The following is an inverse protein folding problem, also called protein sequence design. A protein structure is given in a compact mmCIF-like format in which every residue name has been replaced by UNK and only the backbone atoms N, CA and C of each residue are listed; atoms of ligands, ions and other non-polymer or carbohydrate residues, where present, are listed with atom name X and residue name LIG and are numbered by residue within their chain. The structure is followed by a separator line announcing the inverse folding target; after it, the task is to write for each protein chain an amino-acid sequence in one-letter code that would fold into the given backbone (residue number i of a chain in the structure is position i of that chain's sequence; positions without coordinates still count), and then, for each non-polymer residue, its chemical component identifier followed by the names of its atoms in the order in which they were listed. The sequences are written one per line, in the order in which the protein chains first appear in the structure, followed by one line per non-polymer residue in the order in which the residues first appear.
data_IF_837299474046
#
_entry.id   IF_837299474046
#
_cell.length_a   1.000
_cell.length_b   1.000
_cell.length_c   1.000
_cell.angle_alpha   90.00
_cell.angle_beta   90.00
_cell.angle_gamma   90.00
#
_symmetry.space_group_name_H-M   'P 1'
#
loop_
_entity.id
_entity.type
_entity.pdbx_description
1 polymer ?
#
# COMPACT_ATOMS: atom_id res chain seq x y z
N UNK A 1 -49.80 14.32 1.07
CA UNK A 1 -49.00 13.99 -0.30
C UNK A 1 -48.11 14.76 -0.32
N UNK A 2 -47.05 13.69 -0.24
CA UNK A 2 -45.59 14.40 -0.46
C UNK A 2 -45.12 13.57 -1.96
N UNK A 3 -44.80 15.53 -2.31
CA UNK A 3 -44.73 15.38 -3.85
C UNK A 3 -43.12 14.90 -3.96
N UNK A 4 -43.00 13.46 -4.20
CA UNK A 4 -42.14 13.30 -4.87
C UNK A 4 -41.41 13.15 -6.10
N UNK A 5 -40.90 14.65 -6.50
CA UNK A 5 -39.99 15.28 -7.88
C UNK A 5 -39.11 15.20 -7.31
N UNK A 6 -38.08 15.09 -6.43
CA UNK A 6 -36.46 14.88 -7.26
C UNK A 6 -35.71 14.06 -7.86
N UNK A 7 -35.19 14.71 -8.70
CA UNK A 7 -34.22 14.15 -9.71
C UNK A 7 -33.56 12.94 -9.52
N UNK A 8 -33.68 11.78 -9.55
CA UNK A 8 -33.45 10.55 -9.22
C UNK A 8 -31.45 10.89 -9.06
N UNK A 9 -31.03 11.29 -10.04
CA UNK A 9 -29.42 12.10 -10.05
C UNK A 9 -29.25 13.00 -8.85
N UNK A 10 -30.03 13.71 -8.86
CA UNK A 10 -29.70 14.81 -7.06
C UNK A 10 -30.12 14.00 -6.12
N UNK A 11 -30.85 13.09 -5.71
CA UNK A 11 -30.95 12.48 -5.38
C UNK A 11 -29.58 11.42 -4.66
N UNK A 12 -28.86 10.86 -5.54
CA UNK A 12 -27.67 9.74 -5.63
C UNK A 12 -26.13 10.96 -5.36
N UNK A 13 -26.50 12.07 -6.11
CA UNK A 13 -25.32 13.05 -6.03
C UNK A 13 -25.21 13.46 -4.03
N UNK A 14 -26.41 14.05 -3.99
CA UNK A 14 -26.35 14.12 -2.28
C UNK A 14 -26.08 13.08 -1.44
N UNK A 15 -26.40 11.99 -1.43
CA UNK A 15 -25.99 10.46 -0.97
C UNK A 15 -24.36 10.30 -0.53
N UNK A 16 -23.80 10.39 -2.01
CA UNK A 16 -22.62 10.74 -2.25
C UNK A 16 -21.59 12.11 -2.10
N UNK A 17 -22.42 12.78 -1.93
CA UNK A 17 -21.48 13.82 -0.98
C UNK A 17 -21.59 13.71 0.63
N UNK A 18 -22.81 13.43 1.31
CA UNK A 18 -22.99 12.88 2.39
C UNK A 18 -22.29 11.94 2.73
N UNK A 19 -21.59 10.78 2.38
CA UNK A 19 -20.83 10.02 2.28
C UNK A 19 -19.85 10.29 2.09
N UNK A 20 -19.15 11.29 1.15
CA UNK A 20 -17.13 11.67 0.76
C UNK A 20 -17.59 12.19 2.72
N UNK A 21 -18.51 13.05 3.29
CA UNK A 21 -18.34 13.99 3.90
C UNK A 21 -17.57 13.34 5.20
N UNK A 22 -18.90 11.98 5.69
CA UNK A 22 -18.35 11.17 6.29
C UNK A 22 -17.02 10.35 6.23
N UNK A 23 -16.90 9.86 5.63
CA UNK A 23 -15.80 9.48 5.21
C UNK A 23 -14.62 9.47 4.81
N UNK A 24 -14.91 10.93 3.84
CA UNK A 24 -12.80 11.11 3.73
C UNK A 24 -12.45 12.71 4.25
N UNK A 25 -13.87 13.47 5.27
CA UNK A 25 -13.63 14.63 6.06
C UNK A 25 -13.75 14.09 7.98
N UNK A 26 -14.07 13.18 7.89
CA UNK A 26 -14.39 12.56 9.46
C UNK A 26 -12.95 12.17 10.14
N UNK A 27 -12.31 12.72 11.11
CA UNK A 27 -11.30 12.53 11.88
C UNK A 27 -11.44 10.58 12.56
N UNK A 28 -13.09 10.72 12.69
CA UNK A 28 -12.93 9.17 13.10
C UNK A 28 -12.51 8.40 12.29
N UNK A 29 -13.11 8.33 11.05
CA UNK A 29 -12.60 7.34 10.38
C UNK A 29 -11.44 7.38 9.98
N UNK A 30 -10.57 8.51 9.92
CA UNK A 30 -8.54 8.08 9.78
C UNK A 30 -8.34 7.17 10.80
N UNK A 31 -9.28 7.68 12.10
CA UNK A 31 -8.42 6.59 13.67
C UNK A 31 -8.61 5.28 13.47
N UNK A 32 -9.98 4.69 12.87
CA UNK A 32 -10.11 3.84 12.21
C UNK A 32 -9.94 3.08 11.37
N UNK A 33 -9.03 3.64 10.33
CA UNK A 33 -8.58 3.45 9.12
C UNK A 33 -7.07 2.88 9.09
N UNK A 34 -6.98 1.99 8.40
CA UNK A 34 -4.88 1.96 7.97
C UNK A 34 -4.46 2.85 7.69
N UNK A 35 -5.26 3.53 6.69
CA UNK A 35 -4.84 4.72 5.71
C UNK A 35 -4.31 5.77 7.17
N UNK A 36 -4.35 5.88 8.89
CA UNK A 36 -3.86 6.56 9.36
C UNK A 36 -2.58 6.40 9.58
N UNK A 37 -1.95 4.77 9.03
CA UNK A 37 -0.45 4.48 9.02
C UNK A 37 0.44 5.91 7.77
N UNK A 38 0.17 6.13 6.80
CA UNK A 38 0.52 6.78 5.84
C UNK A 38 0.56 8.33 6.65
N UNK A 39 -0.36 8.46 7.39
CA UNK A 39 -0.67 9.67 7.84
C UNK A 39 0.56 10.24 9.19
N UNK A 40 0.64 9.54 9.61
CA UNK A 40 1.81 9.91 10.62
C UNK A 40 3.40 9.92 10.18
N UNK A 41 3.55 10.37 9.18
CA UNK A 41 4.84 10.86 8.20
C UNK A 41 4.44 11.92 7.38
N UNK A 42 5.72 12.71 7.28
CA UNK A 42 5.76 14.48 6.28
C UNK A 42 6.49 14.09 5.52
N UNK A 43 7.63 13.19 5.78
CA UNK A 43 8.45 13.12 4.06
C UNK A 43 7.70 12.09 3.47
N UNK A 44 7.61 12.70 1.89
CA UNK A 44 7.00 11.76 0.79
C UNK A 44 7.73 10.45 0.77
N UNK A 45 8.65 10.07 0.80
CA UNK A 45 9.16 8.53 1.12
C UNK A 45 8.78 7.85 1.93
N UNK A 46 8.58 8.38 2.94
CA UNK A 46 8.10 7.39 4.49
C UNK A 46 6.63 7.62 3.73
N UNK A 47 5.84 8.94 3.55
CA UNK A 47 4.46 8.04 3.32
C UNK A 47 4.44 7.03 2.24
N UNK A 48 5.25 7.12 0.83
CA UNK A 48 4.98 5.92 0.61
C UNK A 48 5.16 4.48 0.87
N UNK A 49 6.18 4.35 1.52
CA UNK A 49 6.40 3.02 2.01
C UNK A 49 5.64 2.37 2.81
N UNK A 50 4.80 3.67 4.26
CA UNK A 50 3.90 2.97 5.13
C UNK A 50 2.84 2.46 3.93
N UNK A 51 2.28 3.67 3.29
CA UNK A 51 1.01 3.31 2.61
C UNK A 51 1.10 1.65 1.58
N UNK A 52 2.19 1.88 1.35
CA UNK A 52 2.32 0.58 0.41
C UNK A 52 2.47 -0.69 1.09
N UNK A 53 3.19 -0.49 2.30
CA UNK A 53 2.79 -1.74 3.28
C UNK A 53 1.74 -2.27 3.81
N UNK A 54 0.98 -0.56 4.33
CA UNK A 54 -0.01 -0.85 4.46
C UNK A 54 -0.87 -1.15 3.81
N UNK A 55 -0.97 -0.71 2.53
CA UNK A 55 -1.96 -1.54 1.38
C UNK A 55 -1.65 -2.81 1.09
N UNK A 56 -0.46 -3.54 1.34
CA UNK A 56 -0.03 -4.87 1.34
C UNK A 56 -0.49 -5.88 2.26
N UNK A 57 -0.42 -5.76 3.72
CA UNK A 57 -1.25 -5.88 4.69
C UNK A 57 -2.96 -5.75 4.70
N UNK A 58 -3.32 -5.06 3.93
CA UNK A 58 -5.23 -4.50 3.94
C UNK A 58 -5.55 -5.63 3.70
N UNK A 59 -5.75 -6.86 4.85
CA UNK A 59 -6.47 -8.25 4.49
C UNK A 59 -6.91 -8.50 5.59
N UNK A 60 -7.82 -8.53 6.10
CA UNK A 60 -8.80 -9.42 7.45
C UNK A 60 -9.75 -8.16 8.28
N UNK A 61 -9.55 -7.85 9.37
CA UNK A 61 -9.88 -6.91 10.50
C UNK A 61 -9.37 -5.82 10.32
N UNK A 62 -9.88 -4.63 10.40
CA UNK A 62 -9.47 -3.41 10.60
C UNK A 62 -8.25 -3.18 11.99
N UNK A 63 -8.61 -3.45 13.21
CA UNK A 63 -8.16 -3.11 14.07
C UNK A 63 -6.81 -4.20 14.21
N UNK A 64 -6.71 -5.31 13.11
CA UNK A 64 -5.47 -6.30 13.39
C UNK A 64 -4.63 -5.74 12.83
N UNK A 65 -5.22 -5.21 11.69
CA UNK A 65 -4.08 -4.65 10.18
C UNK A 65 -3.59 -3.00 10.69
N UNK A 66 -4.51 -2.67 11.60
CA UNK A 66 -3.39 -1.49 12.26
C UNK A 66 -2.65 -1.69 13.17
N UNK A 67 -2.85 -3.08 14.14
CA UNK A 67 -1.86 -2.99 15.08
C UNK A 67 -0.47 -3.84 14.43
N UNK A 68 -1.33 -4.49 13.33
CA UNK A 68 0.32 -5.19 12.49
C UNK A 68 1.18 -4.13 11.87
N UNK A 69 0.30 -3.07 11.01
CA UNK A 69 1.17 -1.79 10.52
C UNK A 69 2.22 -1.20 11.39
N UNK A 70 1.51 -0.38 12.40
CA UNK A 70 2.05 0.26 13.61
C UNK A 70 3.15 -0.50 14.47
N UNK A 71 3.04 -2.30 14.46
CA UNK A 71 4.06 -3.23 14.43
C UNK A 71 5.71 -3.05 13.69
N UNK A 72 5.13 -2.90 12.35
CA UNK A 72 6.10 -3.29 11.20
C UNK A 72 6.58 -1.70 11.27
N UNK A 73 5.76 -0.89 11.23
CA UNK A 73 6.73 0.82 11.36
C UNK A 73 7.60 0.92 12.43
N UNK A 74 7.03 0.40 13.66
CA UNK A 74 7.85 0.42 14.84
C UNK A 74 9.48 -0.51 14.87
N UNK A 75 9.62 -1.30 13.76
CA UNK A 75 10.01 -2.25 13.82
C UNK A 75 11.29 -1.68 12.97
N UNK A 76 10.67 -0.68 12.31
CA UNK A 76 11.68 0.42 11.52
C UNK A 76 12.09 1.44 12.03
N UNK A 77 11.77 2.20 13.07
CA UNK A 77 11.86 3.32 14.02
C UNK A 77 10.81 4.12 13.77
N UNK A 78 9.93 3.97 13.41
CA UNK A 78 9.80 4.89 12.84
C UNK A 78 9.96 6.02 11.24
N UNK A 79 10.88 5.13 10.97
CA UNK A 79 12.29 5.74 9.69
C UNK A 79 12.34 5.28 9.00
N UNK A 80 10.92 4.63 7.65
CA UNK A 80 10.85 3.25 7.12
C UNK A 80 11.61 3.67 5.76
N UNK A 81 11.62 5.09 5.45
CA UNK A 81 12.96 5.54 4.47
C UNK A 81 14.31 5.49 4.46
N UNK A 82 14.24 5.46 5.42
CA UNK A 82 15.87 5.31 6.33
C UNK A 82 16.09 4.34 6.41
N UNK A 83 15.34 3.06 6.95
CA UNK A 83 15.55 2.05 7.16
C UNK A 83 15.84 1.29 5.56
N UNK A 84 15.17 1.57 5.00
CA UNK A 84 15.08 0.82 3.63
C UNK A 84 16.34 1.04 2.87
N UNK A 85 16.33 2.30 2.97
CA UNK A 85 18.12 2.91 2.33
C UNK A 85 19.53 2.46 2.91
N UNK A 86 19.10 2.13 4.18
CA UNK A 86 20.66 2.30 4.78
C UNK A 86 20.56 0.69 5.80
N UNK A 87 19.40 0.06 6.00
CA UNK A 87 19.59 -1.82 6.64
C UNK A 87 20.13 -2.45 6.12
N UNK A 88 21.80 -3.08 7.03
CA UNK A 88 22.20 -4.27 6.79
C UNK A 88 21.99 -5.82 7.07
N UNK A 89 22.12 -6.69 6.85
CA UNK A 89 21.64 -8.14 7.30
C UNK A 89 21.37 -8.56 8.43
N UNK A 90 21.70 -7.92 9.12
CA UNK A 90 21.53 -8.39 10.71
C UNK A 90 20.21 -7.07 11.20
N UNK A 91 19.45 -6.23 10.66
CA UNK A 91 18.91 -5.16 11.11
C UNK A 91 17.53 -6.05 10.44
N UNK A 92 17.62 -6.97 9.41
CA UNK A 92 16.40 -7.97 9.17
C UNK A 92 16.11 -8.96 10.30
N UNK A 93 16.68 -9.04 11.20
CA UNK A 93 16.47 -9.97 12.35
C UNK A 93 15.39 -9.72 13.25
N UNK A 94 15.06 -8.37 13.20
CA UNK A 94 14.42 -7.74 13.53
C UNK A 94 12.86 -8.37 13.81
N UNK A 95 12.87 -8.56 12.25
CA UNK A 95 11.60 -9.07 11.86
C UNK A 95 11.15 -10.42 11.69
N UNK A 96 11.63 -11.06 12.24
CA UNK A 96 11.83 -12.92 12.44
C UNK A 96 10.33 -13.37 12.84
N UNK A 97 9.84 -12.59 14.22
CA UNK A 97 8.85 -12.38 14.24
C UNK A 97 7.86 -12.09 14.14
N UNK A 98 7.72 -10.73 13.00
CA UNK A 98 6.84 -10.41 11.97
C UNK A 98 5.82 -11.52 11.42
N UNK A 99 4.63 -11.44 11.74
CA UNK A 99 3.74 -12.30 11.21
C UNK A 99 1.96 -12.03 11.02
N UNK A 100 1.69 -11.59 9.92
CA UNK A 100 -0.06 -11.29 9.66
C UNK A 100 -0.41 -12.16 8.93
N UNK A 101 -1.49 -13.10 9.28
CA UNK A 101 -2.15 -13.99 8.91
C UNK A 101 -0.51 -14.80 7.84
N UNK A 102 -0.69 -14.96 6.74
CA UNK A 102 -0.20 -15.80 5.84
C UNK A 102 1.15 -15.22 4.97
N UNK A 103 1.37 -13.68 5.65
CA UNK A 103 2.49 -13.01 5.39
C UNK A 103 3.26 -12.92 6.46
N UNK A 104 4.43 -13.35 6.10
CA UNK A 104 5.61 -13.86 7.37
C UNK A 104 6.83 -12.97 7.19
N UNK A 105 8.06 -13.00 8.09
CA UNK A 105 9.22 -12.67 7.88
C UNK A 105 10.02 -12.45 6.51
N UNK A 106 9.92 -13.76 6.24
CA UNK A 106 10.57 -13.79 4.67
C UNK A 106 9.78 -12.95 3.83
N UNK A 107 8.45 -13.14 4.00
CA UNK A 107 7.59 -12.17 2.65
C UNK A 107 8.27 -10.65 3.20
N UNK A 108 8.01 -9.88 4.30
CA UNK A 108 7.99 -9.03 5.03
C UNK A 108 9.50 -8.18 4.79
N UNK A 109 10.92 -9.23 4.74
CA UNK A 109 12.00 -8.82 4.41
C UNK A 109 12.26 -8.83 2.86
N UNK A 110 12.04 -9.83 2.12
CA UNK A 110 11.82 -9.44 0.80
C UNK A 110 11.18 -8.13 0.23
N UNK A 111 9.55 -7.84 1.11
CA UNK A 111 9.44 -6.57 0.38
C UNK A 111 10.04 -5.37 0.61
N UNK A 112 10.82 -5.78 1.89
CA UNK A 112 11.78 -4.59 1.97
C UNK A 112 12.79 -4.37 1.08
N UNK A 113 13.26 -5.41 1.20
CA UNK A 113 14.33 -5.80 -0.08
C UNK A 113 14.20 -5.34 -1.02
N UNK A 114 13.00 -5.46 -1.82
CA UNK A 114 12.82 -4.88 -3.36
C UNK A 114 12.25 -3.29 -3.28
N UNK A 115 11.67 -2.91 -2.23
CA UNK A 115 11.74 -1.36 -1.58
C UNK A 115 13.13 -0.71 -1.93
N UNK A 116 13.82 -0.84 -1.15
CA UNK A 116 15.51 -0.54 -1.27
C UNK A 116 15.85 -0.70 -2.83
N UNK A 117 15.60 -2.10 -3.22
CA UNK A 117 16.47 -1.80 -5.04
C UNK A 117 15.45 -0.56 -5.31
N UNK A 118 13.90 -0.55 -5.18
CA UNK A 118 13.26 1.00 -6.58
C UNK A 118 13.81 2.19 -5.99
N UNK A 119 13.91 2.09 -4.63
CA UNK A 119 14.57 3.96 -4.32
C UNK A 119 15.98 3.74 -4.33
N UNK A 120 16.79 2.80 -4.38
CA UNK A 120 18.05 2.87 -5.09
C UNK A 120 18.25 2.90 -6.72
N UNK A 121 17.53 1.95 -7.00
CA UNK A 121 17.78 2.12 -8.69
C UNK A 121 17.14 2.55 -9.70
N UNK A 122 15.26 3.15 -9.30
CA UNK A 122 14.38 3.07 -9.83
C UNK A 122 13.81 4.65 -9.45
N UNK A 123 14.47 5.25 -8.45
CA UNK A 123 13.89 6.43 -7.80
C UNK A 123 12.76 6.82 -7.47
N UNK A 124 12.31 5.74 -6.52
CA UNK A 124 11.51 5.50 -5.78
C UNK A 124 9.97 4.95 -5.86
N UNK A 125 9.05 4.70 -5.50
CA UNK A 125 7.42 4.16 -5.48
C UNK A 125 6.60 4.93 -7.24
N UNK A 126 6.69 6.32 -6.80
CA UNK A 126 6.11 7.38 -7.42
C UNK A 126 6.57 7.10 -9.03
N UNK A 127 8.15 6.99 -8.82
CA UNK A 127 9.09 7.38 -10.06
C UNK A 127 8.93 6.04 -10.88
N UNK A 128 8.60 4.49 -10.60
CA UNK A 128 8.18 3.87 -11.15
C UNK A 128 7.13 3.66 -11.99
N UNK A 129 5.67 4.41 -10.94
CA UNK A 129 4.56 4.65 -11.52
C UNK A 129 4.29 5.48 -12.91
N UNK A 130 4.93 6.42 -12.62
CA UNK A 130 4.78 7.48 -13.58
C UNK A 130 5.39 7.36 -14.56
N UNK A 131 6.52 7.13 -14.66
CA UNK A 131 7.64 6.46 -15.71
C UNK A 131 6.48 5.59 -16.60
N UNK A 132 6.19 4.41 -16.35
CA UNK A 132 5.55 3.38 -16.77
C UNK A 132 4.08 3.96 -17.63
N UNK A 133 3.63 4.82 -16.60
CA UNK A 133 2.49 5.55 -17.52
C UNK A 133 2.98 6.45 -18.23
N UNK A 134 3.88 7.28 -18.39
CA UNK A 134 4.27 8.08 -19.76
C UNK A 134 4.72 7.30 -20.51
N UNK A 135 5.14 5.84 -20.18
CA UNK A 135 5.96 4.92 -21.49
C UNK A 135 4.29 4.34 -22.17
N UNK A 136 2.89 4.10 -21.24
CA UNK A 136 2.37 3.26 -21.94
C UNK A 136 0.96 3.75 -21.63
N UNK A 137 0.63 4.86 -21.08
CA UNK A 137 -0.56 5.41 -20.87
C UNK A 137 -2.10 3.84 -20.82
N UNK A 138 -1.85 3.08 -19.96
CA UNK A 138 -2.49 2.08 -19.94
C UNK A 138 -2.06 1.48 -18.27
N UNK A 139 -3.23 1.47 -17.84
CA UNK A 139 -2.93 1.02 -16.44
C UNK A 139 -2.42 -0.75 -16.42
N UNK A 140 -2.90 -1.76 -16.97
CA UNK A 140 -2.75 -2.91 -16.78
C UNK A 140 -1.06 -2.88 -17.46
N UNK A 141 -0.81 -2.36 -18.61
CA UNK A 141 0.85 -2.17 -18.88
C UNK A 141 1.92 -1.53 -17.83
N UNK A 142 1.00 -0.45 -16.44
CA UNK A 142 1.71 0.13 -16.03
C UNK A 142 2.02 -1.07 -14.59
N UNK A 143 0.88 -1.22 -14.00
CA UNK A 143 0.79 -2.75 -13.13
C UNK A 143 1.56 -4.17 -13.64
N UNK A 144 1.86 -3.80 -14.36
CA UNK A 144 2.91 -5.38 -15.48
C UNK A 144 4.10 -5.08 -15.27
N UNK A 145 4.29 -3.51 -15.36
CA UNK A 145 5.74 -3.04 -15.38
C UNK A 145 6.28 -3.21 -13.69
N UNK A 146 5.46 -2.25 -12.84
CA UNK A 146 5.44 -2.08 -11.76
C UNK A 146 5.71 -3.83 -10.66
N UNK A 147 4.86 -4.69 -11.30
CA UNK A 147 5.18 -6.10 -10.74
C UNK A 147 6.86 -6.61 -11.26
N UNK A 148 7.02 -6.17 -13.02
CA UNK A 148 8.10 -6.86 -13.04
C UNK A 148 9.30 -6.05 -11.90
N UNK A 149 9.46 -4.60 -11.90
CA UNK A 149 10.28 -3.90 -10.60
C UNK A 149 10.61 -4.59 -9.65
N UNK A 150 9.34 -4.86 -8.73
CA UNK A 150 8.99 -5.29 -7.69
C UNK A 150 9.76 -6.53 -7.24
N UNK A 151 9.33 -7.49 -8.43
CA UNK A 151 10.22 -8.95 -8.41
C UNK A 151 11.52 -9.30 -9.32
N UNK A 152 12.53 -8.27 -9.39
CA UNK A 152 13.82 -7.89 -10.05
C UNK A 152 14.66 -9.01 -9.35
N UNK A 153 14.58 -8.59 -7.67
CA UNK A 153 15.29 -9.87 -7.12
C UNK A 153 14.69 -11.42 -6.92
N UNK A 154 15.50 -12.05 -6.66
CA UNK A 154 15.38 -13.49 -6.72
C UNK A 154 14.32 -13.50 -5.35
N UNK A 155 12.47 -14.07 -5.91
CA UNK A 155 12.51 -14.42 -4.78
C UNK A 155 11.58 -16.13 -4.46
N UNK A 156 11.57 -16.51 -3.13
CA UNK A 156 10.96 -17.89 -3.13
C UNK A 156 9.14 -17.91 -3.49
N UNK A 157 9.14 -18.80 -4.44
CA UNK A 157 7.42 -19.39 -4.49
C UNK A 157 6.63 -18.80 -3.76
N UNK A 158 6.96 -18.73 -2.39
CA UNK A 158 6.04 -18.40 -1.57
C UNK A 158 5.88 -16.87 -1.18
N UNK A 159 6.28 -16.10 -1.57
CA UNK A 159 6.61 -14.38 -1.63
C UNK A 159 5.46 -14.52 -2.78
N UNK A 160 6.21 -14.72 -3.95
CA UNK A 160 5.17 -13.77 -5.10
C UNK A 160 4.00 -14.27 -4.69
N UNK A 161 2.98 -14.76 -4.12
CA UNK A 161 2.02 -15.42 -3.78
C UNK A 161 0.70 -13.86 -2.76
N UNK A 162 1.87 -13.12 -2.20
CA UNK A 162 1.44 -11.55 -2.17
C UNK A 162 1.75 -10.49 -2.42
N UNK A 163 2.01 -10.67 -3.83
CA UNK A 163 2.56 -9.84 -5.16
C UNK A 163 1.69 -9.56 -6.32
N UNK A 164 0.54 -8.78 -6.30
CA UNK A 164 -0.61 -8.80 -7.39
C UNK A 164 0.48 -9.13 -8.76
N UNK A 165 0.06 -9.90 -9.63
CA UNK A 165 0.25 -10.10 -11.09
C UNK A 165 -0.69 -9.83 -11.73
N UNK A 166 -1.25 -9.10 -12.81
CA UNK A 166 -2.41 -8.44 -13.78
C UNK A 166 -1.88 -9.61 -14.80
N UNK A 167 -0.92 -10.30 -15.38
CA UNK A 167 -0.90 -11.25 -16.58
C UNK A 167 -1.28 -12.66 -15.87
N UNK A 168 -1.48 -12.95 -14.65
CA UNK A 168 -2.25 -14.02 -14.29
C UNK A 168 -3.78 -14.00 -13.85
N UNK A 169 -3.97 -12.75 -14.27
CA UNK A 169 -5.71 -12.44 -13.86
C UNK A 169 -5.94 -11.64 -12.40
N UNK A 170 -4.74 -11.02 -11.74
CA UNK A 170 -4.64 -10.61 -10.39
C UNK A 170 -5.77 -8.84 -10.94
N UNK A 171 -6.47 -8.76 -10.57
CA UNK A 171 -7.34 -7.66 -10.36
C UNK A 171 -6.20 -6.28 -9.47
N UNK A 172 -5.43 -6.52 -8.63
CA UNK A 172 -4.51 -5.77 -8.19
C UNK A 172 -5.30 -4.81 -7.12
N UNK A 173 -6.33 -4.92 -6.75
CA UNK A 173 -6.63 -4.71 -5.73
C UNK A 173 -6.31 -4.08 -4.37
N UNK A 174 -5.12 -4.15 -3.59
CA UNK A 174 -4.17 -3.54 -3.13
C UNK A 174 -3.20 -2.20 -3.47
N UNK A 175 -2.47 -2.98 -4.71
CA UNK A 175 -1.75 -2.13 -5.19
C UNK A 175 -2.68 -0.55 -5.60
N UNK A 176 -3.57 -1.22 -5.91
CA UNK A 176 -4.84 0.25 -6.69
C UNK A 176 -5.14 1.09 -5.29
N UNK A 177 -5.44 0.13 -4.45
CA UNK A 177 -5.92 0.49 -3.35
C UNK A 177 -4.70 1.66 -2.79
N UNK A 178 -3.55 1.56 -2.68
CA UNK A 178 -2.36 2.39 -2.85
C UNK A 178 -2.39 3.44 -3.17
N UNK A 179 -2.47 3.29 -4.77
CA UNK A 179 -2.70 4.52 -6.02
C UNK A 179 -3.63 5.42 -5.65
N UNK A 180 -4.45 4.97 -5.16
CA UNK A 180 -5.70 6.41 -4.62
C UNK A 180 -5.47 7.58 -3.87
#
# INVERSE_FOLDING_TARGET
MISITQNPCESIKQLLDEKYLEYCKSEFFIDTDPIQIPKCFEEKEDIEIAGFLAASLAWGQRPTIIKKCKELMQLMEYAPYDFVMNAEEEDYHRFYNFKHRTFNHYDCIYFLKSLANIYRNHGGLESVFTQAYQKYHDMFEVLKEWHTVFTSLPAAPRVLRHIANVEKGSAAKRVNMFLR
#
